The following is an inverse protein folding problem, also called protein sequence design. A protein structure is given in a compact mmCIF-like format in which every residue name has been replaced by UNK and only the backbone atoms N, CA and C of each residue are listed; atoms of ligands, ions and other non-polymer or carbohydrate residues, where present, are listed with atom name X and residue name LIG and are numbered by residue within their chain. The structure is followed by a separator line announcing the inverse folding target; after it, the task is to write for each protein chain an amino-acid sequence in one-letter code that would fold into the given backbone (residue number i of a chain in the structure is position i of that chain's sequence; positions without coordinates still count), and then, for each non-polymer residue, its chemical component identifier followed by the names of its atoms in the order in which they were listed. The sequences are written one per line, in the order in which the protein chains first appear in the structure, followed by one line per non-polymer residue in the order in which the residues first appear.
data_IF_070034999334
#
_entry.id   IF_070034999334
#
_cell.length_a   1.000
_cell.length_b   1.000
_cell.length_c   1.000
_cell.angle_alpha   90.00
_cell.angle_beta   90.00
_cell.angle_gamma   90.00
#
_symmetry.space_group_name_H-M   'P 1'
#
loop_
_entity.id
_entity.type
_entity.pdbx_description
1 polymer ?
#
# COMPACT_ATOMS: atom_id res chain seq x y z
N UNK A 1 -5.76 13.08 -17.79
CA UNK A 1 -5.63 13.14 -16.23
C UNK A 1 -4.36 12.97 -16.30
N UNK A 2 -3.27 13.91 -15.53
CA UNK A 2 -1.84 13.18 -15.29
C UNK A 2 -2.16 12.65 -13.89
N UNK A 3 -1.03 11.38 -13.76
CA UNK A 3 -1.24 10.64 -12.46
C UNK A 3 -1.04 11.45 -11.31
N UNK A 4 -2.32 11.70 -10.63
CA UNK A 4 -2.19 12.20 -9.39
C UNK A 4 -1.54 11.67 -8.50
N UNK A 5 -0.08 12.50 -8.00
CA UNK A 5 1.33 11.90 -7.27
C UNK A 5 0.80 12.57 -5.85
N UNK A 6 0.19 11.97 -5.17
CA UNK A 6 -0.30 12.58 -4.31
C UNK A 6 -0.72 11.12 -3.18
N UNK A 7 -0.07 10.88 -2.35
CA UNK A 7 0.11 9.57 -1.06
C UNK A 7 -1.30 9.44 -0.57
N UNK A 8 -1.75 11.15 -0.16
CA UNK A 8 -3.53 11.55 0.25
C UNK A 8 -4.26 10.63 -0.21
N UNK A 9 -4.16 10.79 -1.31
CA UNK A 9 -5.36 9.74 -2.17
C UNK A 9 -5.36 8.12 -2.52
N UNK A 10 -4.37 7.72 -1.99
CA UNK A 10 -4.24 6.22 -1.90
C UNK A 10 -5.08 5.26 -1.08
N UNK A 11 -5.24 6.09 0.01
CA UNK A 11 -6.00 5.61 0.89
C UNK A 11 -8.00 5.12 0.72
N UNK A 12 -8.63 4.04 0.68
CA UNK A 12 -10.29 3.92 0.80
C UNK A 12 -10.37 5.23 1.54
N UNK A 13 -11.63 5.62 0.95
CA UNK A 13 -12.50 6.87 1.73
C UNK A 13 -12.80 6.56 3.02
N UNK A 14 -13.05 5.16 3.66
CA UNK A 14 -13.44 4.92 4.88
C UNK A 14 -12.48 5.14 5.63
N UNK A 15 -10.73 5.04 5.54
CA UNK A 15 -9.84 5.11 6.31
C UNK A 15 -9.74 6.71 6.90
N UNK A 16 -10.32 7.45 6.01
CA UNK A 16 -10.02 9.33 6.03
C UNK A 16 -10.78 9.31 7.36
N UNK A 17 -11.36 8.63 8.47
CA UNK A 17 -12.48 8.35 9.29
C UNK A 17 -11.39 7.73 10.35
N UNK A 18 -10.59 7.03 10.44
CA UNK A 18 -9.82 5.77 11.03
C UNK A 18 -9.88 6.47 12.62
N UNK A 19 -9.35 7.72 12.06
CA UNK A 19 -7.99 8.73 12.99
C UNK A 19 -9.14 8.90 14.87
N UNK A 20 -10.44 8.87 14.22
CA UNK A 20 -10.87 9.14 14.91
C UNK A 20 -11.58 8.04 15.81
N UNK A 21 -11.58 6.95 15.11
CA UNK A 21 -12.41 5.30 15.53
C UNK A 21 -11.55 4.63 16.42
N UNK A 22 -9.87 4.86 16.85
CA UNK A 22 -9.34 4.33 17.35
C UNK A 22 -9.66 4.06 18.92
N UNK A 23 -9.35 3.72 20.16
CA UNK A 23 -9.24 4.17 20.99
C UNK A 23 -8.73 5.14 21.41
N UNK A 24 -9.33 5.83 22.48
CA UNK A 24 -8.26 6.85 23.10
C UNK A 24 -7.16 6.67 23.44
N UNK A 25 -6.23 7.69 23.39
CA UNK A 25 -4.92 7.56 24.20
C UNK A 25 -4.09 6.37 23.21
N UNK A 26 -4.16 5.92 21.77
CA UNK A 26 -3.32 5.19 21.09
C UNK A 26 -2.26 5.43 21.02
N UNK A 27 -1.15 4.63 21.37
CA UNK A 27 0.12 5.16 20.80
C UNK A 27 0.93 4.81 19.69
N UNK A 28 0.77 3.33 19.62
CA UNK A 28 1.30 2.37 18.67
C UNK A 28 0.49 1.01 18.33
N UNK A 29 0.18 1.31 16.44
CA UNK A 29 -0.57 0.21 16.05
C UNK A 29 0.11 -0.52 15.44
N UNK A 30 0.29 -1.80 15.33
CA UNK A 30 0.87 -2.52 14.57
C UNK A 30 0.03 -3.73 13.15
N UNK A 31 0.31 -3.67 12.39
CA UNK A 31 -0.56 -4.30 11.22
C UNK A 31 0.43 -5.49 10.89
N UNK A 32 0.24 -6.52 9.77
CA UNK A 32 1.07 -7.46 9.54
C UNK A 32 0.05 -7.67 8.45
N UNK A 33 0.76 -8.47 7.11
CA UNK A 33 0.36 -8.71 5.91
C UNK A 33 0.58 -10.43 5.53
N UNK A 34 -0.42 -11.29 5.19
CA UNK A 34 -0.18 -12.48 5.12
C UNK A 34 -1.01 -12.60 4.06
N UNK A 35 -0.89 -13.94 2.87
CA UNK A 35 -1.79 -14.37 2.00
C UNK A 35 -2.70 -16.08 2.38
N UNK A 36 -3.62 -14.62 3.18
CA UNK A 36 -4.66 -16.29 3.84
C UNK A 36 -5.19 -17.94 2.90
N UNK A 37 -5.24 -17.66 1.79
CA UNK A 37 -5.30 -18.58 1.29
C UNK A 37 -5.32 -17.85 -0.83
N UNK A 38 -5.82 -19.29 -1.77
CA UNK A 38 -5.43 -19.05 -2.95
C UNK A 38 -5.47 -20.01 -3.69
N UNK A 39 -5.15 -19.71 -5.22
CA UNK A 39 -4.66 -21.50 -5.74
C UNK A 39 -3.87 -22.08 -5.33
N UNK A 40 -2.71 -21.57 -4.80
CA UNK A 40 -1.21 -21.96 -4.40
C UNK A 40 -1.18 -21.62 -3.05
N UNK A 41 -0.50 -23.02 -2.48
CA UNK A 41 0.01 -23.22 -1.29
C UNK A 41 0.99 -22.47 -1.15
N UNK A 42 1.96 -21.96 -2.03
CA UNK A 42 2.77 -21.30 -1.14
C UNK A 42 2.67 -20.01 -2.39
N UNK A 43 3.55 -18.67 -2.04
CA UNK A 43 4.01 -17.32 -2.99
C UNK A 43 5.06 -17.06 -2.79
N UNK A 44 5.27 -16.31 -3.77
CA UNK A 44 6.50 -15.67 -3.97
C UNK A 44 6.40 -13.97 -3.69
N UNK A 45 7.29 -13.52 -2.49
CA UNK A 45 7.11 -12.07 -1.89
C UNK A 45 8.10 -12.17 -3.02
N UNK A 46 7.09 -10.58 -3.81
CA UNK A 46 7.97 -9.47 -4.68
C UNK A 46 7.28 -8.63 -4.61
N UNK A 47 7.81 -7.64 -4.68
CA UNK A 47 7.04 -5.93 -5.25
C UNK A 47 6.81 -4.92 -4.06
N UNK A 48 7.59 -5.15 -2.98
CA UNK A 48 7.26 -4.49 -1.86
C UNK A 48 8.47 -3.37 -2.05
N UNK A 49 9.43 -3.77 -2.12
CA UNK A 49 10.34 -2.33 -2.62
C UNK A 49 10.10 -1.11 -3.85
N UNK A 50 9.25 -2.07 -4.67
CA UNK A 50 8.85 -0.95 -5.72
C UNK A 50 7.97 0.27 -5.10
N UNK A 51 6.65 -0.67 -3.96
CA UNK A 51 5.90 0.56 -3.56
C UNK A 51 6.68 1.13 -2.84
N UNK A 52 7.40 0.95 -2.03
CA UNK A 52 8.07 1.74 -0.74
C UNK A 52 8.85 3.13 -1.47
N UNK A 53 9.36 2.54 -2.34
CA UNK A 53 10.34 3.46 -2.64
C UNK A 53 9.65 4.68 -3.95
N UNK A 54 8.59 4.69 -4.35
CA UNK A 54 7.47 5.70 -5.18
C UNK A 54 6.58 6.21 -3.97
N UNK A 55 6.22 5.42 -3.26
CA UNK A 55 5.13 6.63 -2.24
C UNK A 55 5.16 6.32 -1.01
N UNK A 56 6.32 5.86 -0.23
CA UNK A 56 6.86 5.88 0.76
C UNK A 56 8.32 6.49 1.43
N UNK A 57 8.59 6.24 0.79
CA UNK A 57 9.82 7.13 1.22
C UNK A 57 10.48 8.37 0.58
N UNK A 58 11.13 8.64 1.54
CA UNK A 58 11.36 10.46 1.62
C UNK A 58 10.41 11.36 1.81
N UNK A 59 9.97 12.43 1.02
CA UNK A 59 9.43 13.42 1.45
C UNK A 59 7.95 12.96 0.78
N UNK A 60 7.20 12.34 1.11
CA UNK A 60 6.09 12.32 0.62
C UNK A 60 4.66 13.14 0.47
N UNK A 61 4.89 14.38 1.48
CA UNK A 61 3.54 14.86 1.90
C UNK A 61 4.41 16.26 2.17
N UNK A 62 3.46 17.35 1.71
CA UNK A 62 3.40 18.86 1.76
C UNK A 62 2.90 19.77 2.24
N UNK A 63 2.42 20.55 2.30
CA UNK A 63 1.65 21.74 3.08
C UNK A 63 0.50 21.54 1.48
N UNK A 64 0.92 22.08 0.73
CA UNK A 64 0.07 21.65 -0.93
C UNK A 64 -0.78 20.40 -0.87
N UNK A 65 0.22 19.35 -0.44
CA UNK A 65 -1.15 18.12 -0.53
C UNK A 65 -1.86 18.10 0.21
N UNK A 66 -1.79 18.36 1.52
CA UNK A 66 -2.73 18.51 2.68
C UNK A 66 -4.13 19.31 2.18
N UNK A 67 -3.55 20.82 2.12
CA UNK A 67 -4.84 21.78 1.24
C UNK A 67 -5.67 21.07 0.24
N UNK A 68 -5.02 20.39 -1.07
CA UNK A 68 -5.77 19.74 -1.93
C UNK A 68 -6.67 18.58 -1.51
N UNK A 69 -5.58 17.34 -0.73
CA UNK A 69 -6.48 16.42 -0.27
C UNK A 69 -7.67 17.28 0.56
N UNK A 70 -7.92 18.35 1.26
CA UNK A 70 -8.70 18.44 2.54
C UNK A 70 -9.72 19.05 1.99
N UNK A 71 -9.93 19.22 0.43
CA UNK A 71 -10.87 20.17 -0.49
C UNK A 71 -11.29 18.92 -1.16
N UNK A 72 -10.97 18.17 -1.72
CA UNK A 72 -11.14 16.82 -2.33
C UNK A 72 -12.14 15.93 -1.01
N UNK A 73 -11.49 15.85 0.17
CA UNK A 73 -12.45 15.16 0.92
C UNK A 73 -13.92 15.41 1.35
N UNK A 74 -13.57 16.91 1.74
CA UNK A 74 -14.77 17.72 1.66
C UNK A 74 -15.75 17.69 0.93
N UNK A 75 -15.22 18.13 -0.10
CA UNK A 75 -16.49 17.69 -1.62
C UNK A 75 -16.87 16.21 -1.61
N UNK A 76 -16.01 14.87 -1.10
CA UNK A 76 -16.11 13.44 -0.74
C UNK A 76 -17.09 12.95 -0.28
N UNK A 77 -17.33 13.64 1.18
CA UNK A 77 -17.93 13.62 2.11
C UNK A 77 -18.99 14.77 2.00
N UNK A 78 -19.75 15.22 1.09
CA UNK A 78 -21.08 16.19 1.00
C UNK A 78 -20.81 17.38 1.47
N UNK A 79 -19.51 17.75 2.15
CA UNK A 79 -19.35 19.34 2.82
C UNK A 79 -18.90 18.76 4.39
N UNK A 80 -18.69 17.57 4.56
CA UNK A 80 -18.26 17.45 6.14
C UNK A 80 -16.57 17.55 5.97
N UNK A 81 -16.13 17.68 6.72
CA UNK A 81 -14.41 18.21 7.42
C UNK A 81 -14.10 17.24 8.32
N UNK A 82 -13.70 16.09 7.45
CA UNK A 82 -13.55 14.73 8.28
C UNK A 82 -12.09 14.30 7.94
N UNK A 83 -11.21 15.15 7.43
CA UNK A 83 -9.99 14.94 7.27
C UNK A 83 -9.13 15.34 7.98
N UNK A 84 -8.02 14.22 8.52
CA UNK A 84 -7.63 14.42 9.49
C UNK A 84 -6.52 15.63 9.44
N UNK A 85 -6.58 16.73 8.77
CA UNK A 85 -5.45 17.69 8.54
C UNK A 85 -4.66 18.18 9.47
N UNK A 86 -5.04 18.33 10.77
CA UNK A 86 -3.90 18.32 11.81
C UNK A 86 -3.03 17.39 11.83
N UNK A 87 -3.24 15.99 11.54
CA UNK A 87 -2.50 14.97 11.90
C UNK A 87 -1.45 14.80 10.22
N UNK A 88 -2.00 15.12 9.46
CA UNK A 88 -0.75 15.20 8.08
C UNK A 88 -0.37 16.67 8.60
N UNK A 89 -0.27 17.43 9.04
CA UNK A 89 0.36 18.96 9.29
C UNK A 89 1.40 18.57 9.99
N UNK A 90 1.10 17.94 11.44
CA UNK A 90 2.32 17.04 12.81
C UNK A 90 3.44 16.52 11.66
N UNK A 91 2.93 15.73 10.23
CA UNK A 91 4.00 14.97 9.97
C UNK A 91 4.93 15.82 9.15
N UNK A 92 4.02 16.50 8.08
CA UNK A 92 4.81 17.82 7.87
C UNK A 92 5.94 18.45 8.93
N UNK A 93 4.99 19.36 9.47
CA UNK A 93 5.99 19.98 10.73
C UNK A 93 7.09 19.53 11.42
N UNK A 94 7.11 17.91 11.88
CA UNK A 94 7.45 16.97 12.72
C UNK A 94 8.54 16.19 11.81
N UNK A 95 8.02 15.93 11.15
CA UNK A 95 8.66 14.74 10.06
C UNK A 95 9.75 14.69 9.03
N UNK A 96 9.36 16.15 8.20
CA UNK A 96 9.76 17.56 7.20
C UNK A 96 8.83 16.43 6.16
N UNK A 97 8.00 16.09 6.21
CA UNK A 97 6.89 15.49 5.18
C UNK A 97 7.11 13.58 5.23
N UNK A 98 8.28 13.31 5.98
CA UNK A 98 7.96 11.90 6.03
C UNK A 98 7.75 10.69 6.80
N UNK A 99 7.37 9.92 5.83
CA UNK A 99 6.16 8.58 7.07
C UNK A 99 6.72 8.05 7.93
N UNK A 100 6.83 8.55 9.94
CA UNK A 100 7.10 7.94 10.77
C UNK A 100 6.70 6.28 10.87
N UNK A 101 6.80 5.53 10.10
CA UNK A 101 6.67 4.35 10.05
C UNK A 101 7.81 2.97 9.71
N UNK A 102 7.50 2.35 10.27
CA UNK A 102 8.75 1.01 10.40
C UNK A 102 7.96 0.12 9.73
N UNK A 103 8.71 -0.66 8.56
CA UNK A 103 8.36 -2.06 7.26
C UNK A 103 9.28 -3.08 7.90
N UNK A 104 9.01 -4.13 8.42
CA UNK A 104 9.54 -5.59 8.63
C UNK A 104 9.46 -6.34 7.49
N UNK A 105 9.98 -6.93 6.54
CA UNK A 105 9.67 -7.86 5.34
C UNK A 105 10.72 -8.73 5.53
N UNK A 106 10.14 -9.99 4.73
CA UNK A 106 10.97 -11.52 4.19
C UNK A 106 11.54 -10.64 3.07
N UNK A 107 12.77 -11.42 2.62
CA UNK A 107 13.41 -11.06 1.34
C UNK A 107 12.68 -11.23 0.02
N UNK A 108 12.82 -10.05 -0.42
CA UNK A 108 11.74 -10.21 -2.05
C UNK A 108 12.53 -11.49 -2.93
N UNK A 109 11.79 -12.50 -3.49
CA UNK A 109 12.33 -13.46 -3.82
C UNK A 109 12.00 -14.62 -3.11
N UNK A 110 11.83 -14.56 -2.23
CA UNK A 110 11.13 -15.68 -0.78
C UNK A 110 9.84 -15.97 -1.41
N UNK A 111 10.02 -17.71 -1.69
CA UNK A 111 9.33 -18.46 -1.62
C UNK A 111 8.49 -18.84 0.32
N UNK A 112 7.05 -18.31 0.42
CA UNK A 112 6.68 -18.12 1.25
C UNK A 112 5.06 -19.85 1.53
N UNK A 113 5.14 -20.11 2.13
CA UNK A 113 3.53 -20.78 2.15
C UNK A 113 2.59 -20.20 3.01
N UNK A 114 1.43 -19.64 2.49
CA UNK A 114 0.46 -19.26 2.77
C UNK A 114 0.07 -19.34 4.24
N UNK A 115 -0.69 -18.30 4.49
CA UNK A 115 -0.78 -18.76 6.43
C UNK A 115 0.30 -18.00 6.85
N UNK A 116 1.74 -17.05 6.05
CA UNK A 116 2.97 -16.60 7.20
C UNK A 116 2.55 -15.29 7.13
N UNK A 117 3.31 -14.19 7.30
CA UNK A 117 3.25 -12.87 7.66
C UNK A 117 4.43 -12.87 6.61
N UNK A 118 4.45 -12.18 5.31
CA UNK A 118 5.27 -11.79 4.72
C UNK A 118 6.08 -10.16 4.89
N UNK A 119 5.26 -9.51 5.54
CA UNK A 119 5.45 -8.34 5.93
C UNK A 119 4.63 -7.43 7.15
N UNK A 120 5.23 -6.43 7.59
CA UNK A 120 4.99 -5.97 9.04
C UNK A 120 5.05 -4.46 8.99
N UNK A 121 3.55 -3.62 9.56
CA UNK A 121 4.04 -2.28 9.43
C UNK A 121 3.78 -1.93 10.49
N UNK A 122 4.49 -0.77 11.24
CA UNK A 122 3.98 -0.11 12.50
C UNK A 122 4.50 1.40 12.62
N UNK A 123 3.95 2.31 13.19
CA UNK A 123 4.21 3.46 13.35
C UNK A 123 5.09 3.79 14.66
N UNK A 124 6.19 4.47 14.28
CA UNK A 124 7.35 5.17 15.00
C UNK A 124 7.16 6.42 15.85
N UNK A 125 6.01 7.05 15.84
CA UNK A 125 5.75 8.09 16.30
C UNK A 125 3.88 7.92 17.19
N UNK A 126 4.55 8.10 18.18
CA UNK A 126 3.12 7.65 19.18
C UNK A 126 2.06 8.89 18.65
N UNK A 127 2.18 10.39 18.08
CA UNK A 127 1.03 11.04 17.76
C UNK A 127 0.29 11.01 16.26
N UNK A 128 1.08 9.93 15.92
CA UNK A 128 0.19 9.03 14.26
C UNK A 128 0.01 7.67 14.38
N UNK A 129 -0.25 7.15 14.91
CA UNK A 129 -0.82 5.76 15.50
C UNK A 129 -1.95 5.16 14.64
N UNK A 130 -2.81 6.39 14.01
CA UNK A 130 -3.65 6.54 12.90
C UNK A 130 -2.78 5.72 11.37
N UNK A 131 -1.94 6.12 11.20
CA UNK A 131 -1.02 6.07 9.68
C UNK A 131 -1.05 4.90 9.43
N UNK A 132 -1.16 3.71 10.11
CA UNK A 132 -0.56 2.73 9.84
C UNK A 132 -1.84 2.31 8.70
N UNK A 133 -2.23 1.82 9.01
CA UNK A 133 -3.41 1.87 8.06
C UNK A 133 -3.79 2.67 6.99
N UNK A 134 -3.32 3.52 7.49
CA UNK A 134 -3.78 4.44 5.68
C UNK A 134 -3.10 4.23 4.71
N UNK A 135 -1.95 3.32 4.56
CA UNK A 135 -1.02 2.50 3.39
C UNK A 135 -1.54 1.29 3.71
N UNK A 136 -2.79 0.64 4.39
CA UNK A 136 -3.05 -0.83 4.03
C UNK A 136 -3.28 -1.17 2.67
N UNK A 137 -4.03 -0.11 2.16
CA UNK A 137 -4.80 -0.29 0.33
C UNK A 137 -3.23 -0.43 -0.60
N UNK A 138 -2.52 0.36 -0.76
CA UNK A 138 -1.07 0.15 -0.97
C UNK A 138 -0.21 -1.09 -0.91
N UNK A 139 -0.15 -0.99 0.65
CA UNK A 139 0.23 -2.85 0.96
C UNK A 139 -0.34 -3.46 0.54
N UNK A 140 -1.49 -3.59 0.23
CA UNK A 140 -2.37 -4.86 -0.02
C UNK A 140 -1.77 -5.30 -1.49
N UNK A 141 -1.75 -4.45 -2.35
CA UNK A 141 -1.29 -4.40 -3.69
C UNK A 141 0.01 -5.44 -3.94
N UNK A 142 1.27 -5.09 -2.90
CA UNK A 142 1.99 -5.84 -2.90
C UNK A 142 1.63 -7.56 -2.91
N UNK A 143 0.83 -7.75 -2.09
CA UNK A 143 0.36 -9.15 -1.97
C UNK A 143 -0.51 -9.50 -3.23
N UNK A 144 -1.14 -8.79 -3.54
CA UNK A 144 -1.46 -9.02 -4.86
C UNK A 144 -0.66 -9.59 -5.89
N UNK A 145 0.72 -9.43 -5.90
CA UNK A 145 1.57 -9.35 -7.35
C UNK A 145 2.51 -10.40 -6.85
N UNK A 146 2.50 -11.06 -5.42
CA UNK A 146 3.22 -12.09 -4.78
C UNK A 146 2.57 -13.28 -5.40
N UNK A 147 1.37 -13.52 -5.24
CA UNK A 147 0.48 -14.39 -6.28
C UNK A 147 0.59 -14.61 -7.84
N UNK A 148 0.90 -13.79 -8.17
CA UNK A 148 0.95 -14.06 -9.82
C UNK A 148 2.57 -14.44 -10.06
N UNK A 149 3.80 -13.99 -9.80
CA UNK A 149 4.66 -14.39 -10.22
C UNK A 149 5.45 -16.25 -10.80
N UNK A 150 4.12 -17.10 -9.61
CA UNK A 150 4.11 -18.65 -10.19
C UNK A 150 3.94 -19.07 -11.17
N UNK A 151 3.19 -18.56 -12.24
CA UNK A 151 2.59 -18.77 -13.47
C UNK A 151 3.54 -19.24 -14.04
N UNK A 152 4.12 -19.68 -15.39
CA UNK A 152 4.35 -19.34 -16.59
C UNK A 152 4.28 -18.46 -17.28
N UNK A 153 4.17 -17.40 -16.74
CA UNK A 153 3.56 -16.06 -16.95
C UNK A 153 4.40 -14.73 -16.34
N UNK A 154 5.68 -14.95 -17.14
CA UNK A 154 6.56 -13.35 -17.34
C UNK A 154 5.28 -12.73 -17.54
N UNK A 155 5.09 -12.83 -18.40
CA UNK A 155 3.86 -11.96 -19.75
C UNK A 155 2.95 -11.15 -18.67
N UNK A 156 2.23 -12.00 -17.87
CA UNK A 156 1.43 -10.72 -17.47
C UNK A 156 2.04 -10.03 -16.44
N UNK A 157 2.90 -10.36 -15.33
CA UNK A 157 3.90 -10.21 -14.72
C UNK A 157 4.44 -8.80 -15.09
N UNK A 158 4.94 -8.91 -16.64
CA UNK A 158 5.72 -7.58 -17.39
C UNK A 158 4.52 -7.13 -18.01
N UNK A 159 3.52 -7.03 -18.28
CA UNK A 159 1.79 -6.32 -19.01
C UNK A 159 1.51 -5.99 -17.73
N UNK A 160 1.66 -6.47 -16.42
CA UNK A 160 0.68 -5.30 -15.50
C UNK A 160 1.82 -4.35 -14.68
N UNK A 161 3.00 -4.83 -14.73
CA UNK A 161 4.44 -3.75 -14.73
C UNK A 161 4.25 -2.60 -15.63
N UNK A 162 4.20 -2.90 -16.92
CA UNK A 162 3.92 -2.62 -18.25
C UNK A 162 3.08 -1.62 -18.37
N UNK A 163 1.64 -1.51 -18.22
CA UNK A 163 0.72 -1.14 -18.14
C UNK A 163 0.27 -0.36 -16.95
N UNK A 164 0.78 -0.41 -15.74
CA UNK A 164 1.13 0.10 -14.61
C UNK A 164 2.03 0.84 -14.29
N UNK A 165 2.79 1.12 -15.13
CA UNK A 165 4.21 1.44 -14.86
C UNK A 165 5.36 0.94 -15.53
N UNK A 166 4.99 2.03 -17.23
CA UNK A 166 5.66 1.98 -18.39
C UNK A 166 6.75 2.32 -18.15
N UNK A 167 7.22 3.36 -17.01
CA UNK A 167 8.77 3.60 -16.66
C UNK A 167 10.55 2.95 -16.17
N UNK A 168 9.74 1.45 -15.93
CA UNK A 168 10.98 0.72 -15.51
C UNK A 168 11.36 -0.64 -16.19
N UNK A 169 11.20 -0.46 -17.71
CA UNK A 169 12.02 -1.95 -18.45
C UNK A 169 12.42 -1.38 -19.63
N UNK A 170 13.83 -0.87 -19.51
CA UNK A 170 15.41 -1.28 -20.60
C UNK A 170 15.78 -2.54 -20.52
N UNK A 171 14.96 -4.03 -20.62
CA UNK A 171 15.49 -5.02 -20.55
C UNK A 171 14.94 -5.93 -21.75
N UNK A 172 15.85 -6.34 -22.38
CA UNK A 172 15.80 -6.97 -23.73
C UNK A 172 14.52 -7.92 -24.04
N UNK A 173 13.92 -7.24 -25.15
CA UNK A 173 12.41 -7.52 -25.60
C UNK A 173 12.63 -8.64 -26.38
N UNK A 174 13.49 -9.49 -26.78
CA UNK A 174 13.82 -10.21 -27.97
C UNK A 174 13.30 -11.67 -28.00
N UNK A 175 12.70 -11.88 -27.07
CA UNK A 175 12.79 -13.49 -26.88
C UNK A 175 10.86 -13.81 -26.34
N UNK A 176 10.05 -13.41 -26.92
CA UNK A 176 8.77 -13.20 -26.44
C UNK A 176 7.36 -13.78 -27.59
N UNK A 177 7.06 -14.89 -27.87
CA UNK A 177 6.04 -15.65 -28.51
C UNK A 177 4.79 -14.99 -28.47
N UNK A 178 3.96 -14.65 -29.57
CA UNK A 178 2.49 -14.21 -29.59
C UNK A 178 1.68 -14.53 -28.92
N UNK A 179 1.37 -15.63 -28.32
CA UNK A 179 0.50 -15.84 -27.87
C UNK A 179 -0.48 -15.82 -26.61
N UNK A 180 0.20 -14.48 -25.81
CA UNK A 180 -0.14 -14.07 -24.97
C UNK A 180 -0.81 -13.19 -24.64
N UNK A 181 -1.97 -12.47 -25.63
CA UNK A 181 -2.36 -11.14 -25.70
C UNK A 181 -3.90 -11.83 -25.07
N UNK A 182 -4.55 -12.69 -24.87
CA UNK A 182 -5.69 -13.28 -24.32
C UNK A 182 -5.89 -14.02 -22.67
N UNK A 183 -6.54 -12.98 -22.26
CA UNK A 183 -7.48 -13.49 -21.00
C UNK A 183 -6.84 -12.89 -19.64
N UNK A 184 -8.05 -11.55 -18.73
CA UNK A 184 -8.06 -11.41 -17.81
C UNK A 184 -9.38 -11.95 -17.39
N UNK A 185 -10.07 -12.55 -16.71
CA UNK A 185 -11.10 -12.65 -16.09
C UNK A 185 -10.93 -12.73 -14.48
N UNK A 186 -11.31 -12.14 -13.62
CA UNK A 186 -11.25 -11.69 -12.36
C UNK A 186 -11.06 -12.78 -11.24
N UNK A 187 -9.74 -13.10 -10.41
CA UNK A 187 -9.48 -14.37 -9.39
C UNK A 187 -9.79 -12.92 -8.29
N UNK A 188 -11.04 -13.30 -7.37
CA UNK A 188 -11.17 -13.18 -6.15
C UNK A 188 -10.15 -13.93 -4.83
N UNK A 189 -9.58 -12.75 -4.41
CA UNK A 189 -8.44 -13.66 -3.64
C UNK A 189 -8.83 -12.92 -1.80
N UNK A 190 -9.01 -13.59 -1.12
CA UNK A 190 -9.91 -12.81 0.13
C UNK A 190 -9.10 -12.60 1.11
N UNK A 191 -8.74 -11.34 0.81
CA UNK A 191 -7.94 -10.22 2.24
C UNK A 191 -9.04 -9.99 2.99
N UNK A 192 -8.36 -10.32 4.63
CA UNK A 192 -9.08 -9.94 5.44
C UNK A 192 -7.61 -9.51 6.38
N UNK A 193 -7.56 -7.95 6.92
CA UNK A 193 -6.92 -7.31 7.75
C UNK A 193 -7.46 -8.09 9.44
N UNK A 194 -6.79 -8.81 9.46
CA UNK A 194 -6.85 -9.06 11.54
C UNK A 194 -5.43 -9.01 11.94
N UNK A 195 -5.56 -8.34 13.09
CA UNK A 195 -5.04 -8.07 14.21
C UNK A 195 -4.76 -6.62 14.50
N UNK A 196 -5.69 -6.02 15.43
CA UNK A 196 -4.91 -4.97 15.84
C UNK A 196 -4.78 -5.18 16.87
N UNK A 197 -3.12 -5.11 17.63
CA UNK A 197 -2.70 -5.02 18.56
C UNK A 197 -2.33 -3.21 18.55
N UNK A 198 -3.07 -2.67 19.48
CA UNK A 198 -3.40 -1.34 20.10
C UNK A 198 -2.49 -1.32 21.05
N UNK A 199 -1.17 -1.02 21.48
CA UNK A 199 -0.82 -0.95 22.61
C UNK A 199 -0.93 0.74 23.30
N UNK A 200 -0.89 0.16 24.49
CA UNK A 200 -0.71 1.91 25.14
C UNK A 200 0.28 2.20 25.81
#
# INVERSE_FOLDING_TARGET
MEPVDNVLYLADSYKVTHYNQYPPLITSVYSYFECRGGKFEQVCFFGLQYILKRWMVGQVVNHAMIDEAKEFYKQHFGGLDVFNESGWRYIVDNHNGMLPLRIKAVPEGSVIPYKNVLFTVENTDPCVAWLTNWFEVCCLNVVKLAVLARKPITSILLVFIWTSFPEILFVNSENLPDYLQRGCRENVIKFFLVRWLAYR
#
